data_IF_936432692131
#
_entry.id   IF_936432692131
#
_cell.length_a   1.000
_cell.length_b   1.000
_cell.length_c   1.000
_cell.angle_alpha   90.00
_cell.angle_beta   90.00
_cell.angle_gamma   90.00
#
_symmetry.space_group_name_H-M   'P 1'
#
loop_
_entity.id
_entity.type
_entity.pdbx_description
1 polymer ?
#
# COMPACT_ATOMS: atom_id res chain seq x y z
N UNK A 1 7.05 9.89 8.91
CA UNK A 1 6.83 9.06 7.57
C UNK A 1 5.80 8.54 7.13
N UNK A 2 5.30 8.15 5.90
CA UNK A 2 4.16 7.46 5.62
C UNK A 2 4.82 6.29 4.52
N UNK A 3 3.95 5.11 4.73
CA UNK A 3 4.47 3.68 4.15
C UNK A 3 3.15 2.97 3.05
N UNK A 4 3.77 2.74 1.44
CA UNK A 4 3.22 2.00 0.37
C UNK A 4 3.83 0.15 1.42
N UNK A 5 2.59 -0.49 1.88
CA UNK A 5 2.88 -1.68 2.22
C UNK A 5 2.51 -2.15 1.04
N UNK A 6 3.26 -3.74 1.27
CA UNK A 6 3.23 -4.26 -0.05
C UNK A 6 4.16 -5.77 0.45
N UNK A 7 3.47 -7.01 -0.31
CA UNK A 7 3.97 -8.47 -0.31
C UNK A 7 5.64 -8.38 -0.78
N UNK A 8 5.99 -9.01 0.01
CA UNK A 8 7.77 -9.02 -0.52
C UNK A 8 7.69 -10.32 -1.37
N UNK A 9 6.90 -11.57 -1.13
CA UNK A 9 7.53 -12.67 -2.31
C UNK A 9 6.79 -12.28 -3.32
N UNK A 10 5.97 -11.69 -3.44
CA UNK A 10 5.34 -11.04 -4.97
C UNK A 10 5.17 -10.47 -5.61
N UNK A 11 4.94 -9.01 -5.07
CA UNK A 11 4.57 -8.06 -5.79
C UNK A 11 6.46 -6.49 -5.56
N UNK A 12 7.12 -7.10 -4.02
CA UNK A 12 8.35 -6.20 -3.97
C UNK A 12 9.59 -6.67 -5.67
N UNK A 13 9.48 -7.67 -6.11
CA UNK A 13 10.52 -8.29 -6.81
C UNK A 13 10.05 -7.51 -8.26
N UNK A 14 8.68 -7.75 -8.48
CA UNK A 14 8.20 -6.77 -9.79
C UNK A 14 7.99 -5.07 -9.48
N UNK A 15 8.18 -4.72 -8.02
CA UNK A 15 8.48 -3.00 -8.03
C UNK A 15 9.51 -2.76 -8.39
N UNK A 16 10.84 -3.22 -7.36
CA UNK A 16 11.95 -3.17 -7.85
C UNK A 16 12.83 -3.67 -9.08
N UNK A 17 12.46 -4.67 -10.28
CA UNK A 17 12.36 -4.57 -11.32
C UNK A 17 12.08 -3.47 -12.12
N UNK A 18 10.92 -2.55 -11.73
CA UNK A 18 10.71 -1.75 -12.59
C UNK A 18 11.13 -0.38 -11.93
N UNK A 19 11.93 -0.53 -10.97
CA UNK A 19 12.45 1.12 -10.17
C UNK A 19 11.45 2.17 -9.75
N UNK A 20 10.32 2.19 -9.79
CA UNK A 20 8.57 2.63 -9.74
C UNK A 20 7.69 2.34 -8.71
N UNK A 21 7.11 2.67 -7.73
CA UNK A 21 5.76 2.68 -7.35
C UNK A 21 4.94 3.34 -8.25
N UNK A 22 4.16 2.11 -9.07
CA UNK A 22 2.92 2.82 -10.04
C UNK A 22 1.46 2.72 -9.27
N UNK A 23 0.86 3.53 -9.39
CA UNK A 23 -0.63 3.62 -9.14
C UNK A 23 -1.65 2.68 -9.39
N UNK A 24 -2.31 1.99 -9.26
CA UNK A 24 -3.45 1.44 -9.61
C UNK A 24 -4.61 2.15 -9.75
N UNK A 25 -5.51 1.90 -10.37
CA UNK A 25 -7.21 1.97 -10.44
C UNK A 25 -8.17 0.70 -10.21
N UNK A 26 -8.96 0.96 -9.41
CA UNK A 26 -9.78 0.07 -9.19
C UNK A 26 -10.88 -0.37 -10.86
N UNK A 27 -11.41 0.71 -11.39
CA UNK A 27 -11.97 0.77 -12.80
C UNK A 27 -11.42 1.42 -14.05
N UNK A 28 -12.03 1.50 -14.41
CA UNK A 28 -11.50 2.01 -15.59
C UNK A 28 -11.75 3.63 -16.03
N UNK A 29 -12.50 3.87 -15.59
CA UNK A 29 -12.94 5.40 -15.22
C UNK A 29 -12.15 6.35 -14.14
N UNK A 30 -11.29 5.83 -13.22
CA UNK A 30 -11.11 6.18 -12.18
C UNK A 30 -9.30 6.82 -12.33
N UNK A 31 -8.56 7.57 -12.03
CA UNK A 31 -7.09 7.85 -12.05
C UNK A 31 -6.63 6.77 -11.39
N UNK A 32 -5.57 6.20 -11.56
CA UNK A 32 -4.71 5.40 -10.89
C UNK A 32 -4.34 6.34 -9.93
N UNK A 33 -4.29 5.55 -8.42
CA UNK A 33 -3.32 6.08 -7.58
C UNK A 33 -2.12 5.38 -6.71
N UNK A 34 -1.14 6.03 -6.12
CA UNK A 34 -0.20 5.09 -5.38
C UNK A 34 -0.71 5.56 -3.75
N UNK A 35 -1.23 4.31 -2.99
CA UNK A 35 -1.53 4.41 -1.87
C UNK A 35 -0.66 4.71 -1.05
N UNK A 36 -0.75 5.03 0.17
CA UNK A 36 0.19 5.06 1.59
C UNK A 36 -0.50 5.49 2.68
N UNK A 37 -0.05 4.49 4.07
CA UNK A 37 -0.88 4.85 5.19
C UNK A 37 0.14 5.42 6.14
N UNK A 38 -0.16 6.48 7.12
CA UNK A 38 0.08 6.84 8.37
C UNK A 38 0.09 5.88 9.31
N UNK A 39 -0.42 4.45 9.17
CA UNK A 39 -0.54 3.14 10.26
C UNK A 39 0.73 2.89 10.54
N UNK A 40 1.12 3.08 11.99
CA UNK A 40 2.69 2.71 12.92
C UNK A 40 3.47 1.36 12.40
N UNK A 41 2.62 0.57 12.39
CA UNK A 41 3.07 -1.05 12.08
C UNK A 41 2.83 -1.67 10.66
N UNK A 42 1.95 -1.82 10.08
CA UNK A 42 1.16 -2.39 8.88
C UNK A 42 -0.42 -2.28 9.11
N UNK A 43 -0.79 -1.48 7.89
CA UNK A 43 -2.11 -1.12 7.22
C UNK A 43 -3.15 -2.21 7.19
N UNK A 44 -3.72 -2.59 8.36
CA UNK A 44 -4.74 -4.09 7.68
C UNK A 44 -5.04 -3.65 6.70
N UNK A 45 -5.96 -2.68 5.94
CA UNK A 45 -6.45 -2.96 4.25
C UNK A 45 -5.27 -3.37 3.55
N UNK A 46 -3.74 -3.89 3.51
CA UNK A 46 -2.91 -4.34 2.82
C UNK A 46 -2.84 -5.61 2.98
N UNK A 47 -3.16 -6.22 3.82
CA UNK A 47 -3.78 -7.69 3.99
C UNK A 47 -4.56 -8.19 2.90
N UNK A 48 -4.10 -9.01 1.89
CA UNK A 48 -4.90 -10.02 0.65
C UNK A 48 -4.98 -10.75 1.55
N UNK A 49 -6.51 -11.30 0.83
CA UNK A 49 -7.17 -12.28 1.09
C UNK A 49 -6.53 -13.45 0.06
N UNK A 50 -6.66 -14.43 0.52
CA UNK A 50 -6.42 -15.70 -0.54
C UNK A 50 -7.15 -16.55 -0.85
N UNK A 51 -6.79 -17.47 -1.73
CA UNK A 51 -7.86 -18.10 -2.14
C UNK A 51 -7.49 -19.94 -1.66
N UNK A 52 -8.57 -20.31 -1.45
CA UNK A 52 -8.71 -21.17 -0.27
C UNK A 52 -9.48 -22.42 -0.98
N UNK A 53 -8.90 -23.57 -1.57
CA UNK A 53 -9.84 -24.55 -2.09
C UNK A 53 -11.08 -24.08 -3.33
N UNK A 54 -10.77 -22.52 -3.56
CA UNK A 54 -11.35 -22.18 -4.88
C UNK A 54 -12.36 -21.50 -4.37
N UNK A 55 -12.29 -20.73 -3.18
CA UNK A 55 -12.93 -19.97 -2.35
C UNK A 55 -12.32 -19.19 -1.97
N UNK A 56 -12.89 -17.50 -1.80
CA UNK A 56 -11.67 -16.52 -1.34
C UNK A 56 -11.89 -16.04 -0.12
N UNK A 57 -11.06 -16.30 0.66
CA UNK A 57 -11.07 -16.28 2.50
C UNK A 57 -9.77 -14.81 2.62
N UNK A 58 -10.66 -14.53 3.70
CA UNK A 58 -9.84 -13.27 4.57
C UNK A 58 -8.62 -13.83 5.44
N UNK A 59 -7.81 -13.10 5.53
CA UNK A 59 -6.75 -13.94 6.54
C UNK A 59 -6.20 -13.05 7.56
N UNK A 60 -5.73 -13.02 8.75
CA UNK A 60 -5.24 -12.37 9.69
C UNK A 60 -3.26 -12.11 8.97
N UNK A 61 -2.94 -11.02 9.91
CA UNK A 61 -2.38 -10.36 9.43
C UNK A 61 -0.87 -11.41 9.45
N UNK A 62 -0.78 -12.37 10.59
CA UNK A 62 0.23 -13.51 10.63
C UNK A 62 0.43 -14.33 9.49
N UNK A 63 -0.62 -14.85 9.33
CA UNK A 63 -1.10 -15.69 7.99
C UNK A 63 -0.40 -14.82 6.60
N UNK A 64 -1.12 -13.69 6.46
CA UNK A 64 -0.18 -12.76 5.72
C UNK A 64 1.04 -12.75 5.58
N UNK A 65 1.89 -12.42 6.81
CA UNK A 65 3.34 -12.33 6.64
C UNK A 65 3.63 -13.12 6.41
N UNK A 66 3.43 -14.92 6.84
CA UNK A 66 4.38 -15.99 6.95
C UNK A 66 3.91 -16.39 5.49
N UNK A 67 2.27 -15.84 4.72
CA UNK A 67 2.83 -16.86 3.35
C UNK A 67 3.74 -16.07 2.04
N UNK A 68 3.12 -14.42 2.93
CA UNK A 68 3.85 -13.72 1.52
C UNK A 68 5.23 -12.33 1.81
N UNK A 69 5.24 -12.92 3.02
CA UNK A 69 5.98 -11.88 3.97
C UNK A 69 5.44 -10.22 3.59
N UNK A 70 6.29 -9.45 4.38
CA UNK A 70 5.83 -8.16 4.57
C UNK A 70 6.81 -7.00 4.11
N UNK A 71 6.98 -5.90 2.97
CA UNK A 71 7.43 -4.83 3.48
C UNK A 71 6.73 -3.92 2.97
N UNK A 72 7.57 -2.61 3.12
CA UNK A 72 7.48 -1.47 2.68
C UNK A 72 8.43 -0.17 2.85
N UNK A 73 7.52 0.17 1.38
CA UNK A 73 8.43 1.50 0.83
C UNK A 73 7.93 3.17 1.62
N UNK A 74 8.74 3.77 2.55
CA UNK A 74 8.68 5.12 3.52
C UNK A 74 9.09 6.19 2.98
N UNK A 75 8.29 7.37 2.90
CA UNK A 75 8.45 8.43 2.59
C UNK A 75 8.11 9.90 3.69
N UNK A 76 8.91 10.99 3.17
CA UNK A 76 7.85 12.01 4.43
C UNK A 76 7.07 12.40 4.20
N UNK A 77 6.37 12.78 5.85
CA UNK A 77 4.50 12.81 5.62
C UNK A 77 4.45 14.05 5.23
N UNK A 78 5.23 14.89 4.86
CA UNK A 78 5.34 16.38 4.51
C UNK A 78 5.92 16.57 3.06
N UNK A 79 5.52 15.63 2.13
CA UNK A 79 5.30 15.16 0.96
C UNK A 79 4.27 16.27 0.26
N UNK A 80 4.27 16.77 -0.14
CA UNK A 80 3.51 18.01 -0.90
C UNK A 80 2.67 17.28 -1.90
N UNK A 81 3.26 16.27 -3.16
CA UNK A 81 2.23 15.41 -3.31
C UNK A 81 1.15 14.82 -3.14
N UNK A 82 1.46 14.90 -1.41
CA UNK A 82 0.59 13.75 -0.62
C UNK A 82 -0.91 14.21 -0.60
N UNK A 83 -2.06 13.45 -1.29
CA UNK A 83 -3.23 14.09 -1.16
C UNK A 83 -3.96 12.77 0.26
N UNK A 84 -4.19 13.69 0.86
CA UNK A 84 -5.57 13.15 2.19
C UNK A 84 -6.63 12.43 1.19
N UNK A 85 -7.23 11.30 1.76
CA UNK A 85 -7.99 10.16 1.54
C UNK A 85 -9.40 11.11 0.81
N UNK A 86 -9.62 11.99 1.25
CA UNK A 86 -10.68 12.50 0.28
C UNK A 86 -10.66 13.62 -1.09
N UNK A 87 -9.10 13.98 -0.84
CA UNK A 87 -8.67 14.63 -1.77
C UNK A 87 -8.64 13.52 -3.07
N UNK A 88 -7.77 12.13 -2.38
CA UNK A 88 -7.29 11.55 -3.42
C UNK A 88 -8.25 10.78 -4.42
N UNK A 89 -9.66 10.38 -3.05
CA UNK A 89 -11.10 9.73 -3.68
C UNK A 89 -11.47 10.81 -4.99
N UNK A 90 -11.57 12.53 -4.71
CA UNK A 90 -12.27 13.26 -5.31
C UNK A 90 -10.95 13.16 -6.99
N UNK A 91 -9.73 13.17 -6.54
CA UNK A 91 -8.53 13.28 -7.88
C UNK A 91 -8.99 11.93 -9.03
N UNK A 92 -8.82 10.44 -8.06
CA UNK A 92 -9.03 9.75 -8.77
C UNK A 92 -10.28 9.67 -9.54
N UNK A 93 -11.89 10.55 -8.95
CA UNK A 93 -12.48 9.96 -9.99
C UNK A 93 -13.51 8.99 -9.19
N UNK A 94 -13.19 8.66 -8.20
CA UNK A 94 -14.01 7.32 -7.11
C UNK A 94 -15.00 8.10 -6.63
N UNK A 95 -16.58 7.00 -7.38
CA UNK A 95 -17.79 7.41 -6.92
C UNK A 95 -18.07 7.70 -4.91
N UNK A 96 -19.09 8.37 -5.12
CA UNK A 96 -19.17 8.55 -3.20
C UNK A 96 -19.36 7.29 -3.10
N UNK A 97 -20.29 6.62 -3.30
CA UNK A 97 -21.12 5.09 -2.68
C UNK A 97 -19.43 4.43 -2.64
N UNK A 98 -19.01 3.75 -3.71
CA UNK A 98 -17.41 3.25 -3.76
C UNK A 98 -16.49 3.76 -2.48
N UNK A 99 -16.75 5.09 -1.99
CA UNK A 99 -15.81 5.76 -0.97
C UNK A 99 -16.36 5.34 0.35
N UNK A 100 -17.76 5.24 0.33
CA UNK A 100 -18.28 4.46 1.20
C UNK A 100 -18.05 3.04 1.77
N UNK A 101 -18.50 2.43 0.80
CA UNK A 101 -18.15 1.23 1.00
C UNK A 101 -16.91 0.85 1.13
N UNK A 102 -15.39 1.27 0.47
CA UNK A 102 -14.35 0.93 0.83
C UNK A 102 -13.87 1.77 2.27
N UNK A 103 -14.55 2.78 3.02
CA UNK A 103 -14.55 3.06 4.15
C UNK A 103 -15.01 2.12 5.10
N UNK A 104 -16.20 1.69 4.99
CA UNK A 104 -17.17 0.50 5.68
C UNK A 104 -15.81 -0.91 5.44
N UNK A 105 -15.95 -1.23 4.35
CA UNK A 105 -14.77 -2.00 4.66
C UNK A 105 -13.61 -2.32 5.21
N UNK A 106 -12.53 -0.88 5.60
CA UNK A 106 -11.47 -0.88 5.67
C UNK A 106 -11.34 -0.74 6.79
N UNK A 107 -12.50 0.39 7.72
CA UNK A 107 -12.66 0.15 9.10
C UNK A 107 -13.22 -1.37 9.53
N UNK A 108 -13.89 -1.97 9.07
CA UNK A 108 -14.22 -3.55 9.15
C UNK A 108 -12.74 -4.14 10.07
N UNK A 109 -11.84 -4.40 8.41
CA UNK A 109 -10.48 -5.09 8.70
C UNK A 109 -9.84 -4.19 9.87
N UNK A 110 -10.20 -3.41 10.20
CA UNK A 110 -9.13 -2.20 11.20
C UNK A 110 -8.67 -1.06 11.05
N UNK A 111 -8.75 -0.72 9.43
CA UNK A 111 -7.69 0.38 8.83
C UNK A 111 -8.68 1.74 9.66
N UNK A 112 -7.80 3.22 9.20
CA UNK A 112 -8.57 4.01 9.48
C UNK A 112 -8.48 5.34 7.87
N UNK A 113 -9.61 5.95 7.61
CA UNK A 113 -9.27 6.36 6.20
C UNK A 113 -8.57 8.04 6.85
N UNK A 114 -8.42 8.48 8.30
CA UNK A 114 -7.77 9.29 8.34
C UNK A 114 -6.10 9.25 8.28
N UNK A 115 -5.67 7.78 8.05
CA UNK A 115 -4.64 7.11 7.72
C UNK A 115 -3.98 7.19 6.51
N UNK A 116 -4.98 7.24 5.28
CA UNK A 116 -4.33 6.87 4.22
C UNK A 116 -4.43 8.31 3.48
N UNK A 117 -3.51 7.75 2.36
CA UNK A 117 -3.09 8.95 1.92
C UNK A 117 -2.55 8.51 -0.11
N UNK A 118 -2.65 9.33 -0.84
CA UNK A 118 -2.09 9.18 -1.85
C UNK A 118 -1.32 9.92 -3.05
N UNK A 119 -1.12 9.53 -3.77
CA UNK A 119 0.11 10.61 -4.97
C UNK A 119 -0.72 9.99 -5.78
N UNK A 120 -0.78 11.14 -7.10
CA UNK A 120 -1.25 10.47 -8.48
C UNK A 120 -0.26 10.12 -9.35
N UNK A 121 0.87 10.33 -9.02
CA UNK A 121 2.20 10.02 -9.77
C UNK A 121 2.87 8.65 -9.68
N UNK A 122 3.44 8.33 -10.28
CA UNK A 122 4.49 7.15 -10.42
C UNK A 122 5.75 7.50 -9.34
N UNK A 123 6.26 7.19 -8.49
CA UNK A 123 6.88 7.50 -7.48
C UNK A 123 9.01 6.47 -7.25
N UNK A 124 9.87 7.10 -8.03
CA UNK A 124 10.82 6.34 -8.07
C UNK A 124 11.20 6.09 -7.00
N UNK A 125 12.01 4.71 -6.74
CA UNK A 125 12.58 4.19 -5.98
C UNK A 125 13.49 4.49 -5.23
N UNK A 126 14.64 5.86 -6.35
CA UNK A 126 15.35 6.47 -5.65
C UNK A 126 14.65 7.60 -4.53
N UNK A 127 13.74 8.00 -4.46
CA UNK A 127 12.66 8.82 -3.25
C UNK A 127 12.66 8.04 -2.06
N UNK A 128 12.13 6.84 -2.29
CA UNK A 128 11.92 6.20 -1.03
C UNK A 128 13.09 5.33 -0.12
N UNK A 129 12.55 5.01 0.80
CA UNK A 129 13.22 3.90 2.03
C UNK A 129 12.33 2.67 1.49
N UNK A 130 13.43 1.48 1.37
CA UNK A 130 12.59 -0.04 2.01
C UNK A 130 12.71 -0.37 2.76
N UNK A 131 11.93 -1.07 3.70
CA UNK A 131 12.01 -1.79 4.68
C UNK A 131 11.63 -3.03 4.70
N UNK A 132 11.83 -4.11 5.26
CA UNK A 132 11.27 -6.03 5.13
C UNK A 132 11.25 -5.82 6.69
N UNK A 133 10.02 -6.56 6.59
CA UNK A 133 9.83 -7.39 8.11
C UNK A 133 10.10 -8.64 8.45
N UNK A 134 11.52 -8.06 9.22
CA UNK A 134 11.68 -9.41 10.19
C UNK A 134 12.07 -9.52 11.37
N UNK A 135 11.69 -10.91 12.01
CA UNK A 135 10.58 -10.33 12.99
C UNK A 135 9.50 -9.78 13.42
N UNK A 136 9.91 -8.82 14.73
CA UNK A 136 8.72 -7.76 14.44
C UNK A 136 9.16 -6.28 14.66
N UNK A 137 10.28 -6.65 13.64
CA UNK A 137 11.31 -4.88 13.02
C UNK A 137 11.20 -4.80 11.85
N UNK A 138 11.38 -3.59 11.76
CA UNK A 138 11.28 -2.93 10.10
C UNK A 138 13.14 -2.53 9.63
N UNK A 139 13.39 -3.62 9.28
CA UNK A 139 15.07 -3.66 8.87
C UNK A 139 15.17 -3.06 7.29
N UNK A 140 16.15 -2.21 7.10
CA UNK A 140 16.68 -1.32 6.16
C UNK A 140 17.04 -2.34 5.37
N UNK A 141 16.69 -2.24 4.25
CA UNK A 141 17.44 -2.70 2.87
C UNK A 141 17.46 -1.56 1.88
N UNK A 142 19.20 -2.03 1.69
CA UNK A 142 20.14 -0.91 0.72
C UNK A 142 19.50 -1.50 -0.96
N UNK A 143 18.84 -0.18 -1.48
CA UNK A 143 18.72 -1.00 -2.62
C UNK A 143 19.81 -0.36 -3.19
N UNK A 144 20.49 -1.42 -3.46
CA UNK A 144 21.76 -1.19 -4.67
C UNK A 144 21.57 -0.87 -5.74
N UNK A 145 21.48 0.20 -6.45
CA UNK A 145 21.42 0.71 -7.80
C UNK A 145 22.53 0.28 -8.56
N UNK A 146 22.60 -0.95 -9.19
CA UNK A 146 23.71 -1.24 -10.08
C UNK A 146 23.42 -0.27 -11.71
N UNK A 147 24.08 0.97 -11.43
CA UNK A 147 24.12 1.82 -12.53
C UNK A 147 25.01 1.49 -13.79
#
# INVERSE_FOLDING_TARGET
>A
MLYHYTSERQHLPKILASGVLRGRADNDQERPLVWFSSHPFWEPTATKPRWLGGLLANQTFEQYREMAGCARFALPADDRRLMDWRKACKFAGIPKRDRWAMEETGIKAGGNPKQWFAMAETVPLSELRLERLSGDKWEFVDMEVEA
#
